data_IF_267943654285
#
_entry.id   IF_267943654285
#
_cell.length_a   1.000
_cell.length_b   1.000
_cell.length_c   1.000
_cell.angle_alpha   90.00
_cell.angle_beta   90.00
_cell.angle_gamma   90.00
#
_symmetry.space_group_name_H-M   'P 1'
#
loop_
_entity.id
_entity.type
_entity.pdbx_description
1 polymer ?
#
# COMPACT_ATOMS: atom_id res chain seq x y z
N UNK A 1 58.39 0.87 -20.43
CA UNK A 1 57.27 -0.32 -19.97
C UNK A 1 56.56 0.09 -19.32
N UNK A 2 55.29 0.38 -19.95
CA UNK A 2 53.89 1.11 -19.63
C UNK A 2 52.59 0.06 -19.40
N UNK A 3 52.53 0.37 -17.92
CA UNK A 3 51.42 -0.24 -17.00
C UNK A 3 50.16 -0.05 -17.17
N UNK A 4 49.34 -0.71 -18.37
CA UNK A 4 48.05 -0.92 -18.50
C UNK A 4 47.31 -1.00 -17.46
N UNK A 5 46.32 0.24 -16.44
CA UNK A 5 45.66 -0.04 -15.46
C UNK A 5 43.94 -0.38 -15.93
N UNK A 6 43.73 -1.47 -15.89
CA UNK A 6 42.16 -2.00 -16.37
C UNK A 6 41.42 -1.24 -15.42
N UNK A 7 40.68 -0.71 -15.21
CA UNK A 7 39.64 -0.39 -14.35
C UNK A 7 38.66 -1.11 -14.83
N UNK A 8 38.23 -2.07 -13.94
CA UNK A 8 36.72 -3.23 -13.96
C UNK A 8 35.92 -2.05 -13.61
N UNK A 9 35.04 -1.42 -14.01
CA UNK A 9 33.66 -0.89 -13.67
C UNK A 9 32.67 -2.54 -13.64
N UNK A 10 32.30 -2.23 -12.11
CA UNK A 10 31.42 -3.04 -11.48
C UNK A 10 30.14 -2.69 -11.87
N UNK A 11 29.37 -3.26 -12.44
CA UNK A 11 27.69 -2.50 -13.10
C UNK A 11 27.11 -3.71 -11.51
N UNK A 12 26.70 -3.00 -10.67
CA UNK A 12 25.63 -3.39 -9.64
C UNK A 12 24.73 -3.17 -10.09
N UNK A 13 24.00 -4.32 -10.86
CA UNK A 13 22.42 -4.46 -11.09
C UNK A 13 21.54 -4.92 -10.04
N UNK A 14 21.06 -3.34 -9.60
CA UNK A 14 19.75 -3.65 -8.79
C UNK A 14 18.96 -4.45 -8.87
N UNK A 15 19.00 -5.73 -8.84
CA UNK A 15 17.58 -6.54 -8.65
C UNK A 15 16.60 -6.05 -8.05
N UNK A 16 15.60 -5.57 -8.93
CA UNK A 16 13.96 -4.74 -8.32
C UNK A 16 13.21 -6.25 -8.01
N UNK A 17 13.72 -6.68 -6.68
CA UNK A 17 13.29 -7.77 -5.96
C UNK A 17 12.13 -6.64 -4.95
N UNK A 18 10.94 -6.04 -5.14
CA UNK A 18 9.76 -6.03 -4.28
C UNK A 18 8.54 -5.41 -4.95
N UNK A 19 7.38 -6.77 -4.37
CA UNK A 19 6.08 -6.80 -4.58
C UNK A 19 5.65 -6.68 -3.53
N UNK A 20 6.30 -7.45 -2.38
CA UNK A 20 5.42 -7.78 -1.14
C UNK A 20 6.11 -7.27 0.24
N UNK A 21 7.42 -6.55 -0.05
CA UNK A 21 8.23 -5.12 1.10
C UNK A 21 7.21 -3.80 1.14
N UNK A 22 6.32 -3.81 0.11
CA UNK A 22 5.91 -2.73 0.07
C UNK A 22 4.79 -1.91 0.98
N UNK A 23 4.15 -3.17 1.26
CA UNK A 23 2.93 -2.86 1.97
C UNK A 23 3.57 -3.02 3.63
N UNK A 24 3.08 -2.35 4.12
CA UNK A 24 3.10 -2.00 6.09
C UNK A 24 2.37 -2.24 6.82
N UNK A 25 2.16 -2.95 7.83
CA UNK A 25 0.98 -3.26 8.78
C UNK A 25 1.37 -2.15 9.75
N UNK A 26 1.95 -0.92 10.07
CA UNK A 26 2.01 -0.14 11.28
C UNK A 26 1.75 1.28 10.47
N UNK A 27 0.39 1.65 10.71
CA UNK A 27 -0.12 2.91 10.39
C UNK A 27 0.81 4.03 11.28
N UNK A 28 1.18 4.14 12.74
CA UNK A 28 2.27 5.13 12.35
C UNK A 28 2.75 5.71 12.01
N UNK A 29 4.14 4.54 11.74
CA UNK A 29 5.09 4.58 11.52
C UNK A 29 5.02 4.89 9.49
N UNK A 30 4.13 4.44 9.15
CA UNK A 30 3.35 4.65 7.69
C UNK A 30 3.32 6.49 7.74
N UNK A 31 2.63 6.36 8.53
CA UNK A 31 2.17 8.37 8.53
C UNK A 31 3.90 9.34 8.88
N UNK A 32 4.71 8.11 10.02
CA UNK A 32 5.90 9.48 9.72
C UNK A 32 7.05 9.06 8.16
N UNK A 33 6.98 8.19 7.43
CA UNK A 33 7.39 7.67 6.43
C UNK A 33 7.00 9.14 5.68
N UNK A 34 5.36 8.90 5.25
CA UNK A 34 4.86 9.39 4.40
C UNK A 34 4.86 11.08 4.52
N UNK A 35 5.06 11.28 5.78
CA UNK A 35 5.86 12.98 6.06
C UNK A 35 7.22 13.32 5.68
N UNK A 36 8.07 12.22 5.92
CA UNK A 36 9.32 12.46 5.13
C UNK A 36 9.20 12.59 4.18
N UNK A 37 8.72 11.84 3.21
CA UNK A 37 8.87 11.30 1.72
C UNK A 37 7.80 12.99 1.18
N UNK A 38 7.04 13.24 1.89
CA UNK A 38 5.65 14.12 1.69
C UNK A 38 5.00 13.27 0.30
N UNK A 39 4.96 12.57 0.99
CA UNK A 39 3.53 10.92 -0.27
C UNK A 39 2.31 11.25 0.96
N UNK A 40 1.32 10.76 0.44
CA UNK A 40 -0.31 10.00 0.80
C UNK A 40 0.35 8.23 1.11
N UNK A 41 -0.91 8.23 2.61
CA UNK A 41 -0.75 7.21 2.99
C UNK A 41 -2.04 6.37 2.38
N UNK A 42 -1.85 5.29 1.57
CA UNK A 42 -3.23 4.75 1.19
C UNK A 42 -3.46 3.02 2.05
N UNK A 43 -4.35 3.00 3.16
CA UNK A 43 -4.62 1.75 3.78
C UNK A 43 -5.50 1.47 3.21
N UNK A 44 -5.86 0.00 2.93
CA UNK A 44 -6.78 -1.34 2.85
C UNK A 44 -6.83 -2.05 3.84
N UNK A 45 -8.09 -1.88 4.29
CA UNK A 45 -8.79 -2.52 5.27
C UNK A 45 -9.30 -4.15 4.71
N UNK A 46 -8.55 -5.29 4.85
CA UNK A 46 -9.27 -6.08 3.74
C UNK A 46 -9.67 -7.75 4.77
N UNK A 47 -9.94 -8.39 4.30
CA UNK A 47 -10.39 -9.99 4.35
C UNK A 47 -9.25 -11.05 3.87
N UNK A 48 -7.96 -10.70 3.89
CA UNK A 48 -7.31 -11.43 2.50
C UNK A 48 -7.34 -13.22 1.96
N UNK A 49 -7.86 -13.51 3.35
CA UNK A 49 -8.48 -15.38 3.11
C UNK A 49 -9.38 -15.32 2.95
N UNK A 50 -10.76 -14.53 2.84
CA UNK A 50 -11.95 -15.11 3.01
C UNK A 50 -12.61 -13.77 2.11
N UNK A 51 -12.27 -12.77 2.17
CA UNK A 51 -13.42 -11.76 1.18
C UNK A 51 -12.98 -12.07 -0.21
N UNK A 52 -14.18 -11.85 -0.84
CA UNK A 52 -14.00 -12.26 -2.43
C UNK A 52 -13.80 -10.79 -3.30
N UNK A 53 -14.34 -9.75 -2.88
CA UNK A 53 -14.33 -8.32 -3.85
C UNK A 53 -12.39 -7.88 -3.09
N UNK A 54 -12.18 -7.80 -2.19
CA UNK A 54 -11.16 -8.09 -1.29
C UNK A 54 -9.67 -8.40 -2.39
N UNK A 55 -9.93 -9.91 -2.67
CA UNK A 55 -8.89 -10.70 -3.05
C UNK A 55 -9.17 -9.80 -4.45
N UNK A 56 -10.20 -9.81 -5.50
CA UNK A 56 -10.33 -9.73 -6.76
C UNK A 56 -9.78 -7.62 -6.78
N UNK A 57 -10.20 -7.12 -5.37
CA UNK A 57 -9.26 -5.85 -5.53
C UNK A 57 -7.43 -5.69 -5.92
N UNK A 58 -7.28 -6.92 -5.10
CA UNK A 58 -5.82 -6.80 -4.48
C UNK A 58 -5.18 -7.05 -6.31
N UNK A 59 -5.89 -8.53 -6.69
CA UNK A 59 -5.36 -8.81 -8.20
C UNK A 59 -5.38 -8.24 -9.20
N UNK A 60 -6.87 -7.29 -9.24
CA UNK A 60 -6.93 -6.34 -10.48
C UNK A 60 -6.04 -4.76 -10.79
N UNK A 61 -6.15 -4.50 -9.04
CA UNK A 61 -5.79 -3.30 -9.15
C UNK A 61 -4.82 -2.78 -8.84
N UNK A 62 -4.62 -3.16 -7.25
CA UNK A 62 -3.59 -3.34 -6.12
C UNK A 62 -2.09 -3.90 -7.11
N UNK A 63 -2.10 -4.85 -7.72
CA UNK A 63 -0.80 -5.82 -8.10
C UNK A 63 -1.09 -5.37 -9.98
N UNK A 64 -1.66 -4.13 -10.43
CA UNK A 64 -1.12 -3.78 -11.69
C UNK A 64 0.01 -3.20 -11.51
N UNK A 65 0.51 -2.87 -12.85
CA UNK A 65 1.37 -1.95 -13.14
C UNK A 65 1.21 -0.36 -12.97
N UNK A 66 -0.37 -0.51 -13.38
CA UNK A 66 -0.58 0.96 -13.25
C UNK A 66 -0.52 1.57 -11.62
N UNK A 67 -1.08 1.08 -10.81
CA UNK A 67 -1.36 1.44 -9.91
C UNK A 67 0.13 0.89 -9.05
N UNK A 68 1.01 0.36 -9.56
CA UNK A 68 2.90 0.24 -8.95
C UNK A 68 3.53 1.21 -9.06
N UNK A 69 3.25 1.98 -10.41
CA UNK A 69 4.01 2.91 -11.15
C UNK A 69 3.57 4.48 -10.19
N UNK A 70 2.10 4.23 -9.94
CA UNK A 70 1.71 5.62 -9.30
C UNK A 70 2.06 5.39 -7.55
N UNK A 71 1.88 4.19 -7.16
CA UNK A 71 1.82 4.02 -5.30
C UNK A 71 3.47 4.11 -5.34
N UNK A 72 4.26 4.02 -6.32
CA UNK A 72 6.28 4.35 -5.94
C UNK A 72 6.33 5.74 -5.79
N UNK A 73 5.82 6.53 -5.95
CA UNK A 73 6.22 7.95 -6.09
C UNK A 73 5.08 9.04 -5.66
N UNK A 74 4.09 8.00 -4.61
CA UNK A 74 2.74 8.87 -4.14
C UNK A 74 2.47 8.13 -3.06
N UNK A 75 2.36 7.09 -2.92
CA UNK A 75 2.09 6.60 -1.78
C UNK A 75 2.87 5.39 -0.47
N UNK A 76 2.64 5.72 0.88
CA UNK A 76 2.84 4.82 1.86
C UNK A 76 2.21 3.53 1.83
N UNK A 77 1.70 2.70 1.41
CA UNK A 77 1.16 1.61 1.89
C UNK A 77 0.70 1.05 2.64
N UNK A 78 -0.33 0.73 2.96
CA UNK A 78 -0.61 0.24 4.49
C UNK A 78 -1.72 -0.60 4.19
N UNK A 79 -1.26 -2.93 4.54
CA UNK A 79 -2.50 -3.24 4.76
C UNK A 79 -3.06 -3.99 6.50
N UNK A 80 -3.94 -3.37 6.31
CA UNK A 80 -4.55 -4.14 7.84
C UNK A 80 -5.37 -4.95 7.37
N UNK A 81 -5.19 -6.16 7.89
CA UNK A 81 -5.43 -7.75 7.51
C UNK A 81 -6.39 -7.82 8.63
N UNK A 82 -7.85 -8.57 8.28
CA UNK A 82 -8.63 -9.31 9.51
C UNK A 82 -8.64 -10.57 8.19
N UNK A 83 -7.72 -11.41 8.99
CA UNK A 83 -7.77 -13.17 8.38
C UNK A 83 -8.43 -13.92 9.31
N UNK A 84 -9.15 -14.94 8.66
CA UNK A 84 -10.16 -15.69 9.29
C UNK A 84 -9.16 -17.27 9.32
N UNK A 85 -8.52 -17.63 9.04
CA UNK A 85 -7.57 -18.92 8.80
C UNK A 85 -6.08 -18.44 8.96
N UNK A 86 -5.23 -17.32 8.03
CA UNK A 86 -4.05 -16.97 8.37
C UNK A 86 -3.86 -16.43 9.85
N UNK A 87 -3.26 -16.92 10.41
CA UNK A 87 -2.18 -17.04 11.16
C UNK A 87 -1.73 -15.50 11.48
N UNK A 88 -2.01 -14.21 12.84
CA UNK A 88 -1.84 -13.49 13.27
C UNK A 88 -1.76 -13.35 14.63
N UNK A 89 -0.68 -12.26 15.02
CA UNK A 89 -0.61 -11.94 16.39
C UNK A 89 -1.28 -11.48 16.98
N UNK A 90 -1.88 -11.19 18.04
CA UNK A 90 -2.78 -11.07 19.22
C UNK A 90 -2.57 -9.27 19.27
N UNK A 91 -1.48 -8.96 19.23
CA UNK A 91 -0.61 -7.22 19.10
C UNK A 91 -1.41 -6.74 17.60
N UNK A 92 -1.14 -7.23 16.69
CA UNK A 92 -1.56 -7.10 14.91
C UNK A 92 -3.30 -6.86 15.09
N UNK A 93 -4.01 -7.84 15.86
CA UNK A 93 -4.95 -8.22 15.65
C UNK A 93 -5.78 -6.56 16.57
N UNK A 94 -4.97 -6.78 17.95
CA UNK A 94 -5.07 -5.91 18.75
C UNK A 94 -5.20 -4.08 17.95
N UNK A 95 -4.36 -3.81 17.48
CA UNK A 95 -4.01 -2.83 16.82
C UNK A 95 -4.65 -2.69 16.12
N UNK A 96 -5.15 -3.43 14.90
CA UNK A 96 -5.69 -3.49 13.37
C UNK A 96 -7.20 -3.37 14.09
N UNK A 97 -7.60 -3.97 14.80
CA UNK A 97 -8.87 -3.80 15.39
C UNK A 97 -10.05 -2.47 16.17
N UNK A 98 -8.88 -1.45 16.43
CA UNK A 98 -8.60 -0.11 16.83
C UNK A 98 -8.41 0.78 15.69
N UNK A 99 -7.72 -0.05 14.62
CA UNK A 99 -8.00 1.12 13.74
C UNK A 99 -9.20 1.18 12.81
N UNK A 100 -9.39 0.00 12.65
CA UNK A 100 -11.08 -0.13 11.98
C UNK A 100 -11.70 0.38 12.86
N UNK A 101 -12.04 0.66 14.04
CA UNK A 101 -12.65 1.52 15.11
C UNK A 101 -12.67 2.93 14.98
N UNK A 102 -11.38 3.34 14.98
CA UNK A 102 -11.21 4.89 14.32
C UNK A 102 -11.43 5.20 13.55
N UNK A 103 -11.41 4.91 12.54
CA UNK A 103 -11.86 5.31 11.21
C UNK A 103 -13.25 4.34 10.80
N UNK A 104 -14.00 3.99 11.78
CA UNK A 104 -15.29 3.54 11.31
C UNK A 104 -15.37 2.48 10.47
N UNK A 105 -14.75 1.54 10.10
CA UNK A 105 -15.08 0.61 8.86
C UNK A 105 -15.96 -0.35 8.79
N UNK A 106 -16.47 -0.15 8.16
CA UNK A 106 -18.05 -0.97 8.70
C UNK A 106 -18.50 -2.13 7.69
N UNK A 107 -17.28 -2.92 6.45
CA UNK A 107 -16.87 -3.95 5.13
C UNK A 107 -16.04 -3.94 4.89
N UNK A 108 -15.61 -5.14 3.99
CA UNK A 108 -14.44 -4.76 2.99
C UNK A 108 -14.50 -5.37 1.93
N UNK A 109 -13.50 -4.53 0.77
CA UNK A 109 -12.59 -4.19 1.25
C UNK A 109 -12.92 -2.44 1.78
N UNK A 110 -12.04 -1.82 2.14
CA UNK A 110 -12.43 -0.37 2.54
C UNK A 110 -10.96 0.26 2.49
N UNK A 111 -10.81 0.97 1.27
CA UNK A 111 -9.87 2.20 1.00
C UNK A 111 -9.99 3.75 1.66
N UNK A 112 -9.14 3.81 2.15
CA UNK A 112 -9.01 4.88 2.92
C UNK A 112 -7.44 5.80 2.41
N UNK A 113 -7.62 6.88 2.09
CA UNK A 113 -6.42 7.71 1.91
C UNK A 113 -6.36 8.72 2.70
N UNK A 114 -4.75 8.98 3.36
CA UNK A 114 -4.91 10.31 4.62
C UNK A 114 -3.95 10.83 3.31
N UNK A 115 -3.88 12.53 3.71
CA UNK A 115 -2.58 13.11 3.78
C UNK A 115 -1.18 12.85 4.51
N UNK A 116 0.07 13.19 4.35
CA UNK A 116 0.95 13.19 5.56
C UNK A 116 0.69 13.26 6.89
N UNK A 117 -0.56 14.59 6.95
CA UNK A 117 -0.63 14.54 8.56
C UNK A 117 -1.85 14.01 9.22
N UNK A 118 -2.24 13.08 8.37
CA UNK A 118 -3.05 11.86 8.82
C UNK A 118 -4.40 12.35 8.72
N UNK A 119 -4.88 13.11 7.58
CA UNK A 119 -6.28 13.78 7.43
C UNK A 119 -6.59 12.87 6.16
N UNK A 120 -7.83 12.40 6.24
CA UNK A 120 -8.81 11.57 5.30
C UNK A 120 -9.12 12.18 4.41
N UNK A 121 -8.43 12.08 3.19
CA UNK A 121 -8.72 12.72 1.57
C UNK A 121 -9.63 12.11 1.10
N UNK A 122 -9.91 10.51 1.44
CA UNK A 122 -10.42 9.62 0.13
C UNK A 122 -10.96 8.47 1.14
N UNK A 123 -12.13 7.98 0.52
CA UNK A 123 -12.85 6.44 1.26
C UNK A 123 -13.27 5.68 0.22
N UNK A 124 -13.14 4.64 -0.07
CA UNK A 124 -14.02 3.81 -1.10
C UNK A 124 -14.76 2.62 -0.18
N UNK A 125 -15.63 1.95 -0.19
CA UNK A 125 -15.86 0.94 0.67
C UNK A 125 -16.08 -0.27 -0.55
N UNK A 126 -15.81 -0.85 -0.66
CA UNK A 126 -16.15 -2.23 -1.71
C UNK A 126 -15.42 -2.01 -2.84
N UNK A 127 -15.35 -3.35 -3.91
CA UNK A 127 -14.80 -3.21 -4.95
C UNK A 127 -15.88 -3.55 -6.15
N UNK A 128 -16.53 -2.94 -7.18
CA UNK A 128 -17.29 -3.08 -8.07
C UNK A 128 -16.57 -3.93 -9.31
N UNK A 129 -15.44 -4.07 -9.34
CA UNK A 129 -14.77 -4.18 -10.45
C UNK A 129 -13.59 -2.94 -11.57
N UNK A 130 -13.61 -1.49 -10.91
CA UNK A 130 -13.52 -0.76 -11.42
C UNK A 130 -11.94 -0.84 -12.19
N UNK A 131 -11.72 -0.75 -13.15
CA UNK A 131 -10.54 -0.60 -14.19
C UNK A 131 -9.40 -0.19 -13.48
N UNK A 132 -7.96 -0.76 -13.15
CA UNK A 132 -6.71 -0.06 -12.33
C UNK A 132 -6.85 1.35 -12.71
N UNK A 133 -6.69 1.50 -13.74
CA UNK A 133 -6.46 2.90 -14.62
C UNK A 133 -7.42 4.25 -14.16
N UNK A 134 -8.61 3.62 -14.59
CA UNK A 134 -9.42 4.55 -13.79
C UNK A 134 -9.58 4.64 -11.81
N UNK A 135 -9.09 3.50 -11.41
CA UNK A 135 -9.05 3.87 -9.93
C UNK A 135 -7.70 4.31 -9.75
N UNK A 136 -6.79 4.15 -10.25
CA UNK A 136 -5.36 5.19 -10.31
C UNK A 136 -5.79 6.90 -10.38
N UNK A 137 -6.64 7.12 -11.62
CA UNK A 137 -6.70 8.25 -11.89
C UNK A 137 -7.82 9.40 -10.54
N UNK A 138 -8.79 8.21 -10.32
CA UNK A 138 -9.09 8.89 -9.26
C UNK A 138 -8.27 9.04 -7.78
N UNK A 139 -7.18 8.37 -7.37
CA UNK A 139 -6.45 8.62 -6.57
C UNK A 139 -5.50 9.87 -6.84
N UNK A 140 -5.43 9.98 -8.32
CA UNK A 140 -4.23 11.24 -8.55
C UNK A 140 -4.93 12.91 -8.97
N UNK A 141 -6.28 12.65 -8.54
CA UNK A 141 -6.95 14.11 -8.11
C UNK A 141 -6.78 14.17 -6.85
N UNK A 142 -6.28 13.36 -5.93
CA UNK A 142 -6.04 14.12 -4.48
C UNK A 142 -4.51 14.17 -4.36
N UNK A 143 -4.02 14.66 -5.35
CA UNK A 143 -2.38 15.72 -5.30
C UNK A 143 -2.71 17.06 -5.67
N UNK A 144 -1.77 17.31 -4.69
CA UNK A 144 -2.17 18.91 -4.13
C UNK A 144 -0.89 19.56 -5.04
#
# INVERSE_FOLDING_TARGET
MKALAFLATLLFATSALVADDAWKTDLPKALEQAKSEKKMVLIDFTGSDWCPPCKNLHKTVLLSEEFSKFAKDNLVLVELDFPKTKPQSDELKAANKELSKKYAVRGYPTIIVLDAEGKELFRKVGYGGTPAADYVADLAKLKK
#
